data_IF_772299637144
#
_entry.id   IF_772299637144
#
_cell.length_a   1.000
_cell.length_b   1.000
_cell.length_c   1.000
_cell.angle_alpha   90.00
_cell.angle_beta   90.00
_cell.angle_gamma   90.00
#
_symmetry.space_group_name_H-M   'P 1'
#
loop_
_entity.id
_entity.type
_entity.pdbx_description
1 polymer ?
#
# COMPACT_ATOMS: atom_id res chain seq x y z
N UNK A 1 8.12 -28.80 -9.46
CA UNK A 1 8.48 -29.50 -7.66
C UNK A 1 8.42 -27.92 -7.19
N UNK A 2 7.14 -27.68 -6.17
CA UNK A 2 6.92 -26.07 -5.67
C UNK A 2 8.36 -26.08 -4.37
N UNK A 3 9.20 -25.25 -5.02
CA UNK A 3 9.47 -24.80 -3.50
C UNK A 3 8.16 -23.27 -3.12
N UNK A 4 7.38 -24.23 -2.39
CA UNK A 4 6.72 -23.44 -1.70
C UNK A 4 7.61 -22.89 -0.22
N UNK A 5 7.43 -22.01 -0.13
CA UNK A 5 8.05 -20.72 0.65
C UNK A 5 7.47 -21.88 1.84
N UNK A 6 7.75 -22.06 3.09
CA UNK A 6 7.49 -22.56 4.58
C UNK A 6 7.14 -21.02 5.18
N UNK A 7 5.53 -21.46 4.90
CA UNK A 7 4.82 -20.85 5.71
C UNK A 7 4.15 -21.05 6.96
N UNK A 8 5.35 -22.09 7.55
CA UNK A 8 5.59 -22.32 9.15
C UNK A 8 4.68 -21.06 10.12
N UNK A 9 3.87 -21.37 11.13
CA UNK A 9 3.39 -20.14 11.70
C UNK A 9 4.55 -19.79 12.38
N UNK A 10 5.50 -20.60 12.47
CA UNK A 10 6.55 -19.96 13.93
C UNK A 10 8.00 -19.53 12.57
N UNK A 11 8.27 -18.13 12.68
CA UNK A 11 9.50 -17.93 12.16
C UNK A 11 10.79 -18.21 13.12
N UNK A 12 11.68 -19.17 12.52
CA UNK A 12 12.61 -19.05 13.26
C UNK A 12 13.51 -18.65 13.60
N UNK A 13 14.01 -18.00 15.08
CA UNK A 13 14.71 -16.60 15.10
C UNK A 13 16.38 -16.71 14.54
N UNK A 14 16.60 -15.72 14.52
CA UNK A 14 17.79 -15.48 13.57
C UNK A 14 18.83 -15.07 14.68
N UNK A 15 20.00 -16.11 14.62
CA UNK A 15 21.37 -16.26 15.29
C UNK A 15 22.34 -15.09 14.66
N UNK A 16 22.31 -14.20 15.29
CA UNK A 16 23.10 -12.94 14.80
C UNK A 16 24.30 -12.65 15.67
N UNK A 17 25.68 -11.97 15.03
CA UNK A 17 26.72 -11.43 16.09
C UNK A 17 26.19 -10.69 17.29
N UNK A 18 24.86 -10.44 17.28
CA UNK A 18 24.78 -9.36 18.38
C UNK A 18 23.34 -9.89 19.38
N UNK A 19 23.25 -11.16 19.17
CA UNK A 19 22.34 -12.04 20.19
C UNK A 19 21.10 -12.52 19.00
N UNK A 20 20.17 -13.06 19.29
CA UNK A 20 19.02 -13.66 18.97
C UNK A 20 17.78 -13.05 17.94
N UNK A 21 17.40 -12.61 17.19
CA UNK A 21 16.47 -12.06 16.30
C UNK A 21 15.64 -12.51 16.70
N UNK A 22 14.05 -12.05 17.27
CA UNK A 22 12.59 -12.84 17.08
C UNK A 22 12.17 -11.79 16.26
N UNK A 23 11.42 -12.53 14.95
CA UNK A 23 10.87 -11.59 14.18
C UNK A 23 9.31 -12.85 13.96
N UNK A 24 8.59 -11.59 14.06
CA UNK A 24 6.84 -11.95 14.68
C UNK A 24 6.47 -11.12 12.84
N UNK A 25 5.46 -12.23 12.55
CA UNK A 25 4.01 -12.06 11.70
C UNK A 25 3.81 -10.74 12.58
N UNK A 26 2.57 -10.16 11.39
CA UNK A 26 1.59 -9.48 11.95
C UNK A 26 0.70 -10.01 12.37
N UNK A 27 -0.26 -9.64 13.50
CA UNK A 27 -1.08 -10.30 13.98
C UNK A 27 -2.77 -9.51 13.26
N UNK A 28 -3.10 -10.33 12.63
CA UNK A 28 -4.43 -9.71 11.25
C UNK A 28 -5.55 -10.39 11.88
N UNK A 29 -6.73 -9.89 12.62
CA UNK A 29 -8.50 -10.58 13.08
C UNK A 29 -8.85 -11.41 11.88
N UNK A 30 -9.10 -12.07 11.76
CA UNK A 30 -9.92 -12.64 10.94
C UNK A 30 -11.25 -12.61 10.64
N UNK A 31 -11.61 -11.55 9.96
CA UNK A 31 -12.61 -10.80 9.10
C UNK A 31 -11.87 -10.07 7.70
N UNK A 32 -13.48 -10.37 7.00
CA UNK A 32 -12.95 -9.96 5.47
C UNK A 32 -13.51 -9.00 4.88
N UNK A 33 -13.43 -7.82 4.39
CA UNK A 33 -14.41 -6.49 3.94
C UNK A 33 -13.32 -7.03 2.48
N UNK A 34 -14.52 -7.06 1.07
CA UNK A 34 -14.22 -6.84 -0.19
C UNK A 34 -14.12 -5.37 -0.60
N UNK A 35 -13.07 -4.92 -1.52
CA UNK A 35 -13.43 -3.27 -1.79
C UNK A 35 -14.63 -3.40 -3.05
N UNK A 36 -15.44 -4.68 -3.51
CA UNK A 36 -16.17 -4.74 -4.21
C UNK A 36 -17.71 -4.36 -3.59
N UNK A 37 -17.66 -5.14 -2.39
CA UNK A 37 -18.96 -4.45 -1.20
C UNK A 37 -18.71 -3.31 -0.77
N UNK A 38 -17.53 -2.37 -0.35
CA UNK A 38 -17.72 -1.26 -0.51
C UNK A 38 -17.71 0.06 -2.14
N UNK A 39 -18.00 -0.71 -3.29
CA UNK A 39 -18.79 0.25 -4.06
C UNK A 39 -17.60 0.25 -5.05
N UNK A 40 -16.11 -0.40 -5.19
CA UNK A 40 -15.57 -0.23 -5.87
C UNK A 40 -16.08 -0.67 -7.47
N UNK A 41 -15.76 -0.26 -8.88
CA UNK A 41 -15.83 -0.99 -9.97
C UNK A 41 -14.88 -1.29 -10.65
N UNK A 42 -14.73 -2.82 -11.17
CA UNK A 42 -13.66 -2.82 -11.98
C UNK A 42 -13.84 -2.47 -13.07
N UNK A 43 -12.21 -2.81 -14.24
CA UNK A 43 -12.48 -2.25 -15.28
C UNK A 43 -11.39 -1.44 -15.51
N UNK A 44 -10.85 -0.84 -14.63
CA UNK A 44 -9.41 0.04 -14.76
C UNK A 44 -9.95 1.48 -15.48
N UNK A 45 -11.33 1.68 -15.54
CA UNK A 45 -11.41 3.36 -15.85
C UNK A 45 -12.02 4.13 -14.56
N UNK A 46 -12.65 3.08 -13.49
CA UNK A 46 -13.57 4.17 -12.52
C UNK A 46 -12.42 4.05 -11.78
N UNK A 47 -12.08 5.39 -10.91
CA UNK A 47 -11.27 5.76 -9.47
C UNK A 47 -12.03 5.15 -7.70
N UNK A 48 -11.60 4.01 -8.07
CA UNK A 48 -11.71 3.34 -6.37
C UNK A 48 -11.27 3.47 -5.20
N UNK A 49 -9.96 5.03 -5.40
CA UNK A 49 -9.57 5.64 -4.23
C UNK A 49 -10.76 5.52 -2.79
N UNK A 50 -11.85 6.03 -3.51
CA UNK A 50 -12.48 6.12 -2.10
C UNK A 50 -13.43 4.41 -1.48
N UNK A 51 -13.50 4.08 -2.64
CA UNK A 51 -13.87 2.46 -2.12
C UNK A 51 -13.02 2.03 -1.53
N UNK A 52 -11.63 1.75 -1.56
CA UNK A 52 -10.15 1.27 -0.76
C UNK A 52 -10.26 1.68 0.57
N UNK A 53 -10.67 3.15 0.77
CA UNK A 53 -10.60 3.89 2.14
C UNK A 53 -11.87 3.39 2.40
N UNK A 54 -13.12 3.11 2.41
CA UNK A 54 -14.13 2.67 2.57
C UNK A 54 -14.07 0.95 3.39
N UNK A 55 -13.13 0.46 2.89
CA UNK A 55 -12.79 -0.98 3.10
C UNK A 55 -12.02 -1.06 4.06
N UNK A 56 -11.28 -0.58 4.02
CA UNK A 56 -9.74 -0.11 4.98
C UNK A 56 -10.30 0.50 6.58
N UNK A 57 -11.55 1.19 6.25
CA UNK A 57 -12.36 2.06 7.46
C UNK A 57 -12.79 1.12 7.56
N UNK A 58 -13.80 0.21 7.67
CA UNK A 58 -14.76 -0.96 8.47
C UNK A 58 -13.79 -2.24 8.88
N UNK A 59 -12.72 -2.78 7.91
CA UNK A 59 -11.84 -3.17 8.91
C UNK A 59 -11.24 -2.51 10.53
N UNK A 60 -10.56 -1.23 9.88
CA UNK A 60 -10.31 -0.58 11.23
C UNK A 60 -10.79 -0.70 12.20
N UNK A 61 -12.21 0.05 12.45
CA UNK A 61 -13.35 0.58 12.95
C UNK A 61 -13.90 -0.72 13.84
N UNK A 62 -13.72 -1.75 13.32
CA UNK A 62 -13.99 -3.41 13.99
C UNK A 62 -12.64 -3.64 14.87
N UNK A 63 -11.24 -3.30 14.45
CA UNK A 63 -10.42 -3.37 15.58
C UNK A 63 -8.79 -4.42 14.42
N UNK A 64 -9.23 -4.13 13.09
CA UNK A 64 -8.20 -4.75 11.98
C UNK A 64 -9.15 -5.98 10.87
N UNK A 65 -8.27 -6.21 10.39
CA UNK A 65 -8.59 -7.40 9.33
C UNK A 65 -7.85 -7.27 7.79
N UNK A 66 -8.41 -8.53 6.67
CA UNK A 66 -8.61 -8.27 5.65
C UNK A 66 -9.33 -7.56 4.84
N UNK A 67 -8.58 -6.87 4.01
CA UNK A 67 -9.33 -5.80 3.15
C UNK A 67 -8.91 -7.03 1.91
N UNK A 68 -9.82 -7.36 0.75
CA UNK A 68 -9.62 -8.22 -0.54
C UNK A 68 -9.99 -7.16 -1.42
N UNK A 69 -8.71 -6.98 -2.06
CA UNK A 69 -8.59 -7.30 -3.99
C UNK A 69 -9.03 -8.04 -4.86
N UNK A 70 -10.62 -8.08 -5.55
CA UNK A 70 -10.72 -9.62 -6.21
C UNK A 70 -10.17 -9.52 -7.60
N UNK A 71 -10.34 -10.75 -8.24
CA UNK A 71 -9.75 -10.42 -9.59
C UNK A 71 -10.42 -9.36 -10.43
N UNK A 72 -9.80 -8.80 -11.35
CA UNK A 72 -10.09 -7.66 -12.16
C UNK A 72 -9.20 -6.57 -11.71
N UNK A 73 -8.91 -5.34 -12.85
CA UNK A 73 -8.30 -4.20 -12.91
C UNK A 73 -9.24 -2.77 -12.01
N UNK A 74 -8.00 -2.44 -11.00
CA UNK A 74 -8.60 -0.79 -10.34
C UNK A 74 -8.12 -0.26 -10.41
N UNK A 75 -8.11 0.76 -10.77
CA UNK A 75 -7.80 2.18 -10.56
C UNK A 75 -8.00 3.07 -9.64
N UNK A 76 -6.98 3.03 -8.86
CA UNK A 76 -7.30 3.94 -7.83
C UNK A 76 -5.87 5.41 -7.49
N UNK A 77 -6.25 6.15 -6.67
CA UNK A 77 -5.05 7.09 -5.83
C UNK A 77 -4.16 6.01 -5.01
N UNK A 78 -3.70 6.70 -4.02
CA UNK A 78 -3.01 6.20 -3.14
C UNK A 78 -3.77 5.80 -1.98
N UNK A 79 -3.51 4.16 -1.58
CA UNK A 79 -4.20 3.64 -0.47
C UNK A 79 -3.56 3.97 0.69
N UNK A 80 -3.92 4.54 2.03
CA UNK A 80 -3.56 4.57 3.63
C UNK A 80 -3.89 3.75 3.82
N UNK A 81 -3.04 2.45 4.61
CA UNK A 81 -3.39 1.77 5.60
C UNK A 81 -3.59 1.80 6.54
N UNK A 82 -4.24 1.57 7.53
CA UNK A 82 -4.27 1.67 8.90
C UNK A 82 -3.76 0.50 9.84
N UNK A 83 -3.52 0.28 11.44
CA UNK A 83 -2.60 -0.90 12.15
C UNK A 83 -4.04 -2.05 12.08
N UNK A 84 -3.40 -3.49 12.31
CA UNK A 84 -3.94 -4.31 11.42
C UNK A 84 -4.63 -4.68 10.88
N UNK A 85 -4.29 -4.24 9.78
CA UNK A 85 -4.65 -4.21 8.08
C UNK A 85 -3.88 -5.41 7.39
N UNK A 86 -4.59 -6.52 6.99
CA UNK A 86 -3.99 -6.85 5.39
C UNK A 86 -4.94 -6.56 4.31
N UNK A 87 -3.56 -5.87 3.37
CA UNK A 87 -4.63 -5.57 1.90
C UNK A 87 -4.18 -6.94 0.72
N UNK A 88 -5.20 -7.97 0.52
CA UNK A 88 -5.03 -9.16 0.08
C UNK A 88 -5.11 -8.81 -1.38
N UNK A 89 -4.51 -9.24 -2.67
CA UNK A 89 -4.62 -9.26 -3.72
C UNK A 89 -5.33 -10.57 -4.08
N UNK A 90 -6.21 -11.05 -4.93
CA UNK A 90 -7.00 -12.36 -4.94
C UNK A 90 -5.80 -11.94 -6.48
N UNK A 91 -5.59 -13.36 -6.91
CA UNK A 91 -5.66 -13.86 -8.21
C UNK A 91 -6.07 -13.30 -9.63
N UNK A 92 -5.52 -12.74 -10.61
CA UNK A 92 -5.77 -12.08 -11.37
C UNK A 92 -6.19 -10.79 -10.66
N UNK A 93 -5.86 -10.11 -9.58
CA UNK A 93 -6.58 -8.79 -9.53
C UNK A 93 -5.05 -7.72 -9.81
N UNK A 94 -5.29 -6.69 -10.13
CA UNK A 94 -4.69 -5.92 -10.72
C UNK A 94 -5.05 -4.63 -9.99
N UNK A 95 -4.42 -3.63 -9.14
CA UNK A 95 -4.20 -2.80 -8.57
C UNK A 95 -3.41 -1.65 -8.83
N UNK A 96 -3.97 -0.60 -10.39
CA UNK A 96 -3.58 0.05 -11.10
C UNK A 96 -3.62 1.52 -10.66
N UNK A 97 -2.10 2.14 -10.11
CA UNK A 97 -2.32 3.11 -9.45
C UNK A 97 -2.56 3.74 -10.47
N UNK A 98 -3.17 5.85 -10.61
CA UNK A 98 -3.20 6.70 -11.40
C UNK A 98 -1.72 7.30 -11.73
N UNK A 99 -2.00 8.00 -13.21
CA UNK A 99 -0.33 8.73 -13.51
C UNK A 99 -0.91 10.09 -13.19
N UNK A 100 -2.17 10.72 -12.65
CA UNK A 100 -1.99 12.08 -12.18
C UNK A 100 -1.50 12.31 -10.85
N UNK A 101 -0.55 13.38 -10.93
CA UNK A 101 -0.01 13.66 -9.60
C UNK A 101 -0.49 14.33 -8.63
N UNK A 102 -1.70 14.93 -8.86
CA UNK A 102 -2.53 15.18 -8.48
C UNK A 102 -3.53 14.11 -7.27
N UNK A 103 -3.49 13.48 -7.88
CA UNK A 103 -4.31 12.39 -7.11
C UNK A 103 -3.31 12.07 -5.46
N UNK A 104 -2.23 11.84 -5.39
CA UNK A 104 -1.64 11.76 -4.56
C UNK A 104 -1.26 12.82 -3.52
N UNK A 105 -1.72 14.29 -3.66
CA UNK A 105 -2.04 15.33 -2.57
C UNK A 105 -3.22 14.95 -1.92
N UNK A 106 -2.92 15.31 -0.39
CA UNK A 106 -2.01 16.47 -0.51
C UNK A 106 -0.87 15.71 0.25
N UNK A 107 0.32 16.37 -0.05
CA UNK A 107 1.53 16.43 1.02
C UNK A 107 1.74 15.57 2.22
N UNK A 108 2.09 14.32 2.25
CA UNK A 108 2.34 13.27 3.47
C UNK A 108 3.83 13.45 3.97
N UNK A 109 3.82 13.27 5.03
CA UNK A 109 5.55 12.99 5.84
C UNK A 109 6.35 11.58 4.72
N UNK A 110 6.98 11.97 4.59
CA UNK A 110 7.77 11.33 3.72
C UNK A 110 9.52 10.81 4.54
N UNK A 111 10.08 9.90 3.81
CA UNK A 111 11.11 9.36 4.61
C UNK A 111 11.70 8.96 3.19
N UNK A 112 12.90 10.02 2.96
CA UNK A 112 13.86 9.40 2.00
C UNK A 112 15.24 9.59 2.15
N UNK A 113 16.23 10.56 2.09
CA UNK A 113 17.83 11.24 2.51
C UNK A 113 16.98 11.64 3.69
N UNK A 114 16.28 12.63 3.67
CA UNK A 114 15.77 13.01 4.72
C UNK A 114 14.33 13.53 5.04
N UNK A 115 13.54 13.66 5.98
CA UNK A 115 12.53 13.92 6.34
C UNK A 115 11.88 14.90 6.07
N UNK A 116 10.69 15.28 4.65
CA UNK A 116 10.31 15.88 3.97
C UNK A 116 8.78 15.65 3.99
N UNK A 117 8.05 16.82 3.49
CA UNK A 117 6.34 16.40 2.86
C UNK A 117 6.61 16.56 1.31
N UNK A 118 5.95 15.46 0.54
CA UNK A 118 5.92 15.08 -0.60
C UNK A 118 4.61 14.22 -0.66
N UNK A 119 4.23 14.35 -2.02
CA UNK A 119 3.59 13.09 -2.81
C UNK A 119 3.40 12.11 -2.05
N UNK A 120 1.89 11.41 -1.72
CA UNK A 120 1.78 9.53 -1.14
C UNK A 120 2.29 9.42 -2.13
N UNK A 121 2.97 8.28 -1.07
CA UNK A 121 3.60 7.15 -1.66
C UNK A 121 2.03 6.18 -2.25
N UNK A 122 2.13 5.09 -3.35
CA UNK A 122 1.20 4.89 -3.57
C UNK A 122 0.47 3.60 -2.58
N UNK A 123 0.98 2.94 -1.71
CA UNK A 123 0.67 2.54 -0.95
C UNK A 123 1.34 3.06 0.55
N UNK A 124 0.71 4.04 1.71
CA UNK A 124 1.30 4.40 2.49
C UNK A 124 0.68 3.67 3.80
N UNK A 125 1.44 3.97 4.45
CA UNK A 125 1.20 3.53 6.31
C UNK A 125 2.23 4.68 7.11
N UNK A 126 1.70 5.06 8.32
CA UNK A 126 2.17 6.06 9.67
C UNK A 126 1.94 5.52 10.50
N UNK A 127 3.16 5.56 11.61
CA UNK A 127 2.43 5.24 12.66
C UNK A 127 1.44 3.75 12.98
N UNK A 128 1.69 3.08 12.35
CA UNK A 128 0.96 1.71 12.38
C UNK A 128 1.66 0.64 12.75
N UNK A 129 0.64 -0.51 13.15
CA UNK A 129 1.26 -1.81 13.34
C UNK A 129 0.39 -3.00 12.73
N UNK A 130 1.47 -3.68 13.21
CA UNK A 130 0.28 -5.38 11.92
C UNK A 130 -0.03 -5.07 10.73
N UNK A 131 0.86 -4.64 10.04
CA UNK A 131 0.38 -4.53 8.44
C UNK A 131 0.80 -5.72 7.26
N UNK A 132 0.05 -6.40 6.53
CA UNK A 132 0.16 -7.21 5.44
C UNK A 132 0.47 -6.63 4.52
N UNK A 133 0.55 -6.48 3.46
CA UNK A 133 0.02 -7.20 1.57
C UNK A 133 0.73 -8.12 1.13
N UNK A 134 -0.33 -8.90 1.05
CA UNK A 134 -0.84 -10.22 0.40
C UNK A 134 -0.81 -10.92 -0.90
N UNK A 135 -1.14 -11.65 -1.09
CA UNK A 135 -1.92 -12.65 -1.94
C UNK A 135 -1.14 -12.38 -3.96
N UNK A 136 -1.62 -13.49 -4.45
CA UNK A 136 -0.62 -13.23 -5.95
C UNK A 136 -0.87 -12.22 -6.70
N UNK A 137 -1.73 -11.22 -6.51
CA UNK A 137 -2.14 -10.23 -7.53
C UNK A 137 -1.23 -8.74 -7.76
N UNK A 138 -1.68 -7.85 -8.54
CA UNK A 138 -0.19 -7.13 -8.91
C UNK A 138 -0.87 -5.81 -8.50
N UNK A 139 0.11 -5.08 -7.93
CA UNK A 139 0.83 -3.46 -7.46
C UNK A 139 1.05 -3.34 -8.99
N UNK A 140 0.87 -2.60 -9.91
CA UNK A 140 0.72 -1.41 -11.06
C UNK A 140 0.91 -0.46 -10.44
N UNK A 141 2.05 0.42 -10.55
CA UNK A 141 2.44 1.70 -10.66
C UNK A 141 2.12 2.72 -11.22
N UNK A 142 2.08 2.35 -12.83
CA UNK A 142 2.37 3.40 -13.96
C UNK A 142 3.46 4.26 -14.14
N UNK A 143 4.35 3.77 -13.47
CA UNK A 143 5.62 4.77 -13.50
C UNK A 143 6.74 5.56 -14.84
N UNK A 144 6.04 5.19 -15.59
CA UNK A 144 6.62 5.88 -16.82
C UNK A 144 6.55 7.45 -16.46
N UNK A 145 5.66 7.79 -16.64
CA UNK A 145 5.12 9.14 -16.00
C UNK A 145 5.86 9.92 -15.09
N UNK A 146 6.22 9.16 -14.24
CA UNK A 146 7.62 9.63 -13.28
C UNK A 146 8.90 9.31 -13.40
N UNK A 147 9.32 8.54 -14.07
CA UNK A 147 10.97 8.14 -14.70
C UNK A 147 10.85 9.54 -15.11
N UNK A 148 10.85 10.45 -15.85
CA UNK A 148 11.48 11.86 -16.58
C UNK A 148 12.45 12.34 -15.30
N UNK A 149 11.30 12.70 -13.99
CA UNK A 149 11.81 13.37 -12.86
C UNK A 149 13.57 13.00 -12.54
N UNK A 150 13.79 11.53 -12.93
CA UNK A 150 15.62 11.55 -12.24
C UNK A 150 16.19 12.25 -13.43
N UNK A 151 15.90 12.66 -14.35
CA UNK A 151 17.32 12.81 -15.73
C UNK A 151 16.62 14.27 -15.99
N UNK A 152 14.85 14.88 -15.56
CA UNK A 152 15.08 16.43 -16.15
C UNK A 152 14.31 17.07 -15.05
N UNK A 153 15.72 17.07 -14.01
CA UNK A 153 14.83 18.04 -12.86
C UNK A 153 13.58 18.74 -13.26
N UNK A 154 13.95 19.84 -13.76
CA UNK A 154 12.91 21.02 -14.08
C UNK A 154 11.34 20.17 -14.81
N UNK A 155 11.30 19.07 -15.00
CA UNK A 155 10.15 18.80 -15.26
C UNK A 155 9.30 17.74 -14.52
N UNK A 156 10.06 18.15 -12.90
CA UNK A 156 9.65 17.61 -11.82
C UNK A 156 8.76 19.08 -11.26
N UNK A 157 7.27 18.89 -10.58
CA UNK A 157 6.38 20.08 -10.74
C UNK A 157 6.97 20.27 -9.31
N UNK A 158 7.14 22.10 -9.53
CA UNK A 158 8.08 22.80 -9.03
C UNK A 158 7.69 22.86 -7.08
N UNK A 159 6.64 21.97 -7.27
CA UNK A 159 5.93 21.71 -5.97
C UNK A 159 6.76 21.05 -4.74
N UNK A 160 7.52 19.93 -5.24
CA UNK A 160 8.27 19.17 -4.42
C UNK A 160 9.29 19.40 -3.29
N UNK A 161 9.54 20.99 -3.51
CA UNK A 161 10.90 21.05 -2.76
C UNK A 161 10.39 22.74 -1.72
N UNK A 162 9.03 23.31 -1.69
CA UNK A 162 8.83 24.35 -0.68
C UNK A 162 8.07 23.66 0.04
N UNK A 163 7.99 22.31 1.11
CA UNK A 163 7.47 22.18 2.25
C UNK A 163 8.45 21.88 2.80
N UNK A 164 9.61 23.20 3.54
CA UNK A 164 10.43 23.15 5.23
C UNK A 164 9.41 23.59 5.44
N UNK A 165 8.38 23.20 6.39
CA UNK A 165 8.02 23.35 7.69
C UNK A 165 8.92 23.53 8.68
N UNK A 166 8.85 24.94 8.99
CA UNK A 166 9.52 25.48 10.42
C UNK A 166 8.58 24.29 11.45
#
# INVERSE_FOLDING_TARGET
>A
MSDLIDLSPDIAPLDTPFGPIHVARPTIPDRTVSIADCGAVAGGATMNTAAFARAIAACAEQGGGRVVVPAGVWLTGPIHLRSRIELHLEAGAEVRFSTRFEDYLPVVLVHSTVRLYNYSPLVYARDCTDIAITGPGMLNGQGQVWWPWKWEPKRAPHRMHQFNVE
#
